data_IF_851939469656
#
_entry.id   IF_851939469656
#
_cell.length_a   1.000
_cell.length_b   1.000
_cell.length_c   1.000
_cell.angle_alpha   90.00
_cell.angle_beta   90.00
_cell.angle_gamma   90.00
#
_symmetry.space_group_name_H-M   'P 1'
#
loop_
_entity.id
_entity.type
_entity.pdbx_description
1 polymer ?
#
# COMPACT_ATOMS: atom_id res chain seq x y z
N UNK A 1 -1.79 -5.22 -16.73
CA UNK A 1 -2.57 -3.78 -16.91
C UNK A 1 -1.24 -3.23 -16.89
N UNK A 2 -1.10 -2.22 -17.82
CA UNK A 2 0.00 -1.37 -17.68
C UNK A 2 -0.42 -0.25 -17.59
N UNK A 3 0.26 0.74 -16.37
CA UNK A 3 0.12 2.04 -16.16
C UNK A 3 0.26 2.75 -17.92
N UNK A 4 -0.72 3.72 -17.77
CA UNK A 4 -0.39 4.60 -18.59
C UNK A 4 0.99 5.69 -18.31
N UNK A 5 1.20 6.16 -19.23
CA UNK A 5 2.75 6.95 -18.90
C UNK A 5 2.20 8.15 -18.26
N UNK A 6 1.37 8.93 -17.99
CA UNK A 6 0.58 10.02 -17.18
C UNK A 6 0.48 9.02 -16.21
N UNK A 7 0.23 8.10 -15.73
CA UNK A 7 -0.26 7.26 -14.27
C UNK A 7 1.58 7.15 -13.43
N UNK A 8 1.93 6.29 -14.91
CA UNK A 8 3.95 6.16 -13.94
C UNK A 8 4.19 8.06 -13.57
N UNK A 9 4.30 8.66 -14.40
CA UNK A 9 4.84 10.06 -13.78
C UNK A 9 4.35 10.41 -12.89
N UNK A 10 2.78 10.70 -12.74
CA UNK A 10 2.32 10.50 -11.52
C UNK A 10 2.69 9.91 -10.16
N UNK A 11 3.04 8.54 -10.10
CA UNK A 11 3.86 8.20 -8.86
C UNK A 11 5.28 8.48 -8.77
N UNK A 12 5.88 8.52 -9.54
CA UNK A 12 7.61 9.40 -9.63
C UNK A 12 7.01 10.46 -8.48
N UNK A 13 5.92 11.41 -8.97
CA UNK A 13 5.85 12.78 -8.64
C UNK A 13 5.70 12.63 -7.32
N UNK A 14 4.89 11.62 -6.99
CA UNK A 14 4.58 11.43 -5.66
C UNK A 14 5.23 11.44 -4.63
N UNK A 15 5.90 9.97 -5.42
CA UNK A 15 7.14 9.85 -4.58
C UNK A 15 8.65 10.65 -4.11
N UNK A 16 8.72 11.16 -5.20
CA UNK A 16 9.46 12.70 -4.86
C UNK A 16 8.87 13.64 -4.29
N UNK A 17 7.77 13.81 -3.88
CA UNK A 17 7.32 14.90 -2.74
C UNK A 17 7.13 14.29 -1.59
N UNK A 18 6.89 12.69 -1.61
CA UNK A 18 7.22 12.31 -0.09
C UNK A 18 8.40 12.15 0.70
N UNK A 19 9.01 12.12 -0.43
CA UNK A 19 10.72 12.57 -0.11
C UNK A 19 10.97 13.40 0.16
N UNK A 20 10.65 14.86 0.14
CA UNK A 20 11.32 16.35 0.27
C UNK A 20 10.05 16.83 1.50
N UNK A 21 9.06 16.41 1.91
CA UNK A 21 8.31 16.67 2.69
C UNK A 21 7.86 16.56 3.97
N UNK A 22 7.87 16.89 5.13
CA UNK A 22 7.54 16.26 6.35
C UNK A 22 5.95 16.38 6.67
N UNK A 23 5.39 17.49 5.73
CA UNK A 23 3.75 17.83 6.19
C UNK A 23 3.12 17.14 5.43
N UNK A 24 3.40 15.99 4.72
CA UNK A 24 2.63 15.50 3.61
C UNK A 24 1.35 14.90 4.08
N UNK A 25 1.74 14.27 5.34
CA UNK A 25 0.57 12.90 5.94
C UNK A 25 -1.17 13.20 5.79
N UNK A 26 -1.51 14.54 6.12
CA UNK A 26 -3.04 15.03 6.08
C UNK A 26 -3.31 14.71 4.16
N UNK A 27 -2.31 15.40 3.52
CA UNK A 27 -2.70 15.30 1.83
C UNK A 27 -2.54 13.79 1.53
N UNK A 28 -2.12 13.35 2.23
CA UNK A 28 -2.08 11.40 1.53
C UNK A 28 -3.45 10.44 2.74
N UNK A 29 -3.39 10.58 3.68
CA UNK A 29 -4.91 10.38 4.00
C UNK A 29 -6.29 10.72 3.30
N UNK A 30 -5.78 12.30 2.54
CA UNK A 30 -7.00 12.03 1.77
C UNK A 30 -7.03 11.64 0.88
N UNK A 31 -5.86 11.42 0.30
CA UNK A 31 -5.67 10.74 -0.84
C UNK A 31 -5.98 9.22 -1.08
N UNK A 32 -5.69 8.60 0.24
CA UNK A 32 -6.30 7.37 0.23
C UNK A 32 -7.78 7.21 1.10
N UNK A 33 -8.60 8.42 1.04
CA UNK A 33 -10.01 8.02 1.47
C UNK A 33 -10.41 8.66 -0.08
N UNK A 34 -10.13 9.34 -1.40
CA UNK A 34 -10.58 9.42 -2.50
C UNK A 34 -10.26 7.95 -3.50
N UNK A 35 -9.28 7.21 -3.30
CA UNK A 35 -8.83 5.61 -3.36
C UNK A 35 -9.85 4.95 -2.98
N UNK A 36 -10.68 4.93 -1.54
CA UNK A 36 -11.15 4.44 -1.27
C UNK A 36 -13.01 4.00 -2.16
N UNK A 37 -13.55 5.77 -2.04
CA UNK A 37 -14.37 5.57 -2.61
C UNK A 37 -14.45 5.56 -4.33
N UNK A 38 -13.37 5.61 -4.86
CA UNK A 38 -13.57 5.21 -5.81
C UNK A 38 -13.34 3.72 -6.26
N UNK A 39 -12.96 2.90 -5.28
CA UNK A 39 -12.42 1.75 -5.60
C UNK A 39 -13.93 0.44 -5.12
N UNK A 40 -14.22 1.47 -3.45
CA UNK A 40 -15.32 0.70 -3.01
C UNK A 40 -16.40 0.09 -3.61
N UNK A 41 -17.05 0.56 -4.56
CA UNK A 41 -18.70 0.22 -4.87
C UNK A 41 -19.42 -0.16 -3.93
N UNK A 42 -20.10 -1.04 -4.04
CA UNK A 42 -21.23 -1.58 -2.87
C UNK A 42 -20.24 -2.06 -1.21
N UNK A 43 -18.95 -2.34 -1.38
CA UNK A 43 -18.18 -2.79 -0.03
C UNK A 43 -17.13 -2.07 0.45
N UNK A 44 -16.94 -2.44 1.96
CA UNK A 44 -16.25 -1.65 2.21
C UNK A 44 -14.73 -1.93 2.06
N UNK A 45 -13.79 -1.03 1.74
CA UNK A 45 -12.66 -0.64 1.05
C UNK A 45 -11.81 -0.04 1.91
N UNK A 46 -10.43 -0.90 2.52
CA UNK A 46 -9.34 0.60 3.59
C UNK A 46 -8.19 0.56 2.26
N UNK A 47 -7.64 1.74 1.97
CA UNK A 47 -7.03 2.26 1.28
C UNK A 47 -5.49 2.42 2.26
N UNK A 48 -4.78 2.16 2.14
CA UNK A 48 -3.40 2.38 2.64
C UNK A 48 -1.67 3.03 1.50
N UNK A 49 -1.19 3.96 1.84
CA UNK A 49 0.20 4.24 1.01
C UNK A 49 1.23 4.18 2.07
N UNK A 50 2.13 3.20 1.00
CA UNK A 50 3.42 2.91 2.09
C UNK A 50 4.46 3.18 1.02
N UNK A 51 5.29 4.03 1.92
CA UNK A 51 6.42 4.63 1.12
C UNK A 51 7.96 3.05 1.85
N UNK A 52 8.74 2.89 0.51
CA UNK A 52 9.18 1.80 0.98
C UNK A 52 11.05 2.79 1.33
N UNK A 53 11.67 3.18 2.62
CA UNK A 53 12.65 3.79 2.08
C UNK A 53 13.84 2.63 2.26
N UNK A 54 14.78 2.98 1.90
CA UNK A 54 16.64 1.94 2.24
C UNK A 54 16.84 1.32 3.73
N UNK A 55 16.03 2.52 4.31
CA UNK A 55 16.56 1.48 6.21
C UNK A 55 15.53 1.26 6.64
N UNK A 56 13.94 1.66 6.10
CA UNK A 56 12.34 1.74 6.71
C UNK A 56 11.32 1.82 5.74
N UNK A 57 10.60 0.98 5.93
CA UNK A 57 9.00 0.91 5.66
C UNK A 57 7.84 1.54 6.42
N UNK A 58 7.35 2.59 5.86
CA UNK A 58 6.38 3.23 6.38
C UNK A 58 5.19 3.47 5.90
N UNK A 59 4.20 3.58 7.00
CA UNK A 59 2.84 4.00 6.00
C UNK A 59 2.63 5.63 6.33
N UNK A 60 2.62 5.95 4.76
CA UNK A 60 2.78 7.48 5.40
C UNK A 60 1.28 8.10 4.99
N UNK A 61 -0.15 7.63 4.26
CA UNK A 61 -1.43 7.86 4.40
C UNK A 61 -1.96 6.44 4.69
N UNK A 62 -3.67 7.04 4.89
CA UNK A 62 -4.55 6.11 5.08
C UNK A 62 -5.65 6.24 5.19
N UNK A 63 -6.40 5.42 4.64
CA UNK A 63 -8.43 5.77 4.60
C UNK A 63 -8.75 5.30 6.13
N UNK A 64 -8.12 4.94 7.17
CA UNK A 64 -8.96 4.66 8.15
C UNK A 64 -7.63 4.17 9.32
N UNK A 65 -8.20 4.01 10.78
CA UNK A 65 -6.95 3.79 11.47
C UNK A 65 -7.11 2.17 11.42
N UNK A 66 -7.64 1.40 11.14
CA UNK A 66 -7.53 -0.15 10.84
C UNK A 66 -6.67 -0.23 9.85
N UNK A 67 -6.59 0.90 8.14
CA UNK A 67 -6.14 0.20 7.44
C UNK A 67 -4.23 0.67 7.28
N UNK A 68 -3.99 1.80 8.31
CA UNK A 68 -3.09 2.39 9.26
C UNK A 68 -2.30 1.05 9.83
N UNK A 69 -3.13 0.64 10.55
CA UNK A 69 -2.42 -0.34 11.65
C UNK A 69 -1.59 -1.58 10.80
N UNK A 70 -2.92 -2.06 10.34
CA UNK A 70 -2.40 -3.12 8.97
C UNK A 70 -1.13 -2.66 8.47
N UNK A 71 -1.03 -2.01 7.31
CA UNK A 71 0.13 -1.20 7.16
C UNK A 71 1.07 -1.54 7.94
N UNK A 72 1.20 -0.81 9.11
CA UNK A 72 2.33 -0.57 9.73
C UNK A 72 2.84 -2.42 10.06
N UNK A 73 1.89 -3.32 10.62
CA UNK A 73 2.16 -4.28 11.13
C UNK A 73 2.43 -5.06 9.72
N UNK A 74 2.36 -5.09 8.12
CA UNK A 74 2.86 -5.25 7.24
C UNK A 74 4.69 -4.67 6.73
N UNK A 75 4.22 -3.83 6.82
CA UNK A 75 5.85 -3.00 7.08
C UNK A 75 7.15 -3.59 7.35
N UNK A 76 6.93 -4.18 8.67
CA UNK A 76 7.98 -4.85 9.29
C UNK A 76 7.74 -6.21 9.08
N UNK A 77 7.43 -6.79 7.33
CA UNK A 77 7.78 -7.88 6.99
C UNK A 77 8.79 -7.26 5.55
N UNK A 78 10.06 -8.38 5.59
CA UNK A 78 10.90 -8.42 4.49
C UNK A 78 10.40 -9.06 3.43
N UNK A 79 9.37 -9.05 3.30
CA UNK A 79 8.65 -9.90 1.65
C UNK A 79 7.49 -9.33 1.96
N UNK A 80 6.40 -9.82 0.72
CA UNK A 80 5.17 -9.03 0.56
C UNK A 80 4.72 -8.48 -0.83
N UNK A 81 3.44 -8.50 -0.75
CA UNK A 81 2.67 -7.46 -2.27
C UNK A 81 3.15 -6.32 -2.35
N UNK A 82 3.45 -5.45 -1.42
CA UNK A 82 3.72 -4.23 -1.94
C UNK A 82 5.36 -4.45 -1.97
N UNK A 83 6.43 -4.94 -1.32
CA UNK A 83 7.78 -5.02 -1.82
C UNK A 83 7.51 -5.54 -3.37
N UNK A 84 7.16 -6.52 -3.14
CA UNK A 84 6.67 -7.58 -5.01
C UNK A 84 6.61 -6.19 -5.77
N UNK A 85 5.49 -5.59 -5.18
CA UNK A 85 5.18 -4.37 -6.78
C UNK A 85 5.94 -3.55 -6.79
N UNK A 86 6.96 -2.66 -6.34
CA UNK A 86 7.94 -2.21 -6.34
C UNK A 86 9.23 -2.53 -7.02
N UNK A 87 9.51 -3.47 -6.71
CA UNK A 87 10.72 -4.10 -7.56
C UNK A 87 10.24 -4.48 -8.73
N UNK A 88 8.94 -5.23 -9.08
CA UNK A 88 8.93 -5.34 -10.30
C UNK A 88 7.85 -4.42 -11.48
N UNK A 89 7.37 -3.76 -10.85
CA UNK A 89 6.31 -2.28 -11.09
C UNK A 89 4.97 -2.55 -12.09
N UNK A 90 4.56 -4.09 -11.45
CA UNK A 90 2.89 -3.74 -12.07
C UNK A 90 2.20 -3.87 -10.74
N UNK A 91 1.08 -3.75 -11.27
CA UNK A 91 -0.01 -3.60 -10.38
C UNK A 91 0.19 -5.44 -10.08
N UNK A 92 -0.05 -5.87 -8.84
CA UNK A 92 -0.32 -6.63 -7.58
C UNK A 92 -1.54 -7.03 -7.27
N UNK A 93 -2.59 -8.01 -8.03
CA UNK A 93 -3.63 -8.29 -7.67
C UNK A 93 -3.63 -9.58 -6.48
N UNK A 94 -4.20 -9.65 -5.34
CA UNK A 94 -4.52 -11.28 -4.77
C UNK A 94 -6.13 -11.10 -4.78
N UNK A 95 -6.57 -12.00 -5.17
CA UNK A 95 -7.64 -11.87 -4.88
C UNK A 95 -8.48 -12.95 -3.67
N UNK A 96 -7.16 -14.13 -3.46
CA UNK A 96 -7.51 -14.86 -1.84
C UNK A 96 -6.58 -14.64 -1.21
N UNK A 97 -6.11 -13.69 -0.16
CA UNK A 97 -4.94 -14.05 0.75
C UNK A 97 -5.48 -15.78 1.30
N UNK A 98 -6.17 -16.28 1.69
CA UNK A 98 -5.88 -17.59 2.14
C UNK A 98 -5.90 -18.32 1.44
N UNK A 99 -4.98 -18.38 -0.08
CA UNK A 99 -4.79 -18.58 -1.03
C UNK A 99 -3.35 -18.61 -1.44
N UNK A 100 -3.17 -17.26 -1.28
CA UNK A 100 -1.73 -16.54 -1.67
C UNK A 100 -0.84 -18.14 -1.04
N UNK A 101 0.25 -18.24 -2.27
CA UNK A 101 1.65 -19.06 -2.00
C UNK A 101 2.46 -17.97 -1.84
N UNK A 102 2.82 -17.34 -2.58
CA UNK A 102 3.97 -16.65 -3.29
C UNK A 102 4.92 -15.71 -2.01
N UNK A 103 4.41 -15.43 -0.71
CA UNK A 103 4.67 -14.68 0.18
C UNK A 103 3.93 -15.30 1.32
N UNK A 104 4.46 -16.99 1.37
CA UNK A 104 4.12 -17.95 2.39
C UNK A 104 4.68 -17.28 4.05
N UNK A 105 5.66 -17.14 3.90
CA UNK A 105 6.11 -16.13 5.51
C UNK A 105 4.75 -15.05 5.89
N UNK A 106 4.62 -13.72 4.93
CA UNK A 106 3.34 -12.97 4.87
C UNK A 106 2.49 -13.27 5.27
N UNK A 107 2.06 -14.77 5.01
CA UNK A 107 0.23 -15.07 4.71
C UNK A 107 0.34 -15.59 5.92
N UNK A 108 1.41 -16.34 6.69
CA UNK A 108 0.57 -17.29 8.03
C UNK A 108 0.61 -16.34 8.76
N UNK A 109 1.55 -15.23 8.79
CA UNK A 109 1.00 -14.77 10.70
C UNK A 109 0.31 -13.90 10.59
N UNK A 110 -1.07 -14.39 11.40
CA UNK A 110 -1.83 -13.60 12.08
C UNK A 110 -2.24 -12.24 12.14
N UNK A 111 -1.15 -11.87 12.79
CA UNK A 111 -0.87 -10.33 13.09
C UNK A 111 -1.02 -9.33 11.37
N UNK A 112 -0.94 -9.99 10.33
CA UNK A 112 -1.18 -9.46 9.27
C UNK A 112 -2.41 -8.83 9.07
N UNK A 113 -3.62 -9.45 9.67
CA UNK A 113 -4.70 -8.95 9.50
C UNK A 113 -5.19 -10.07 8.35
N UNK A 114 -4.99 -10.93 7.87
CA UNK A 114 -5.33 -11.60 6.77
C UNK A 114 -6.44 -12.83 7.07
N UNK A 115 -6.83 -12.75 8.10
CA UNK A 115 -7.98 -13.71 8.84
C UNK A 115 -9.19 -12.77 9.26
#
# INVERSE_FOLDING_TARGET
>A
MRLSSSQAAGAEALDHLLSEEHELGGSLDTLAAIARAKIAGDTVVDCGITREGRRRTAVVGSSSPRARLMGEVRAGYGCGPCLHAQETAPTVLLDDVGTESRWSEYIADPSAGIR
#
